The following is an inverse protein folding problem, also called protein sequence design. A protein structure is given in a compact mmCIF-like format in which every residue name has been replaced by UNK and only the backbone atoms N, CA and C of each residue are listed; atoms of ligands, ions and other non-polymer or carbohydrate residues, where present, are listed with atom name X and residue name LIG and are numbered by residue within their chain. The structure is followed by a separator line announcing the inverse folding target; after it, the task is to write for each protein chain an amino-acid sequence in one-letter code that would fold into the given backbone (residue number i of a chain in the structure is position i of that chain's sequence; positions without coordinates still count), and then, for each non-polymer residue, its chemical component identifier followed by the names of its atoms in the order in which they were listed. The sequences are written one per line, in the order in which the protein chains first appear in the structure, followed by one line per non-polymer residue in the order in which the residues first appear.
data_IF_917396028831
#
_entry.id   IF_917396028831
#
_cell.length_a   1.000
_cell.length_b   1.000
_cell.length_c   1.000
_cell.angle_alpha   90.00
_cell.angle_beta   90.00
_cell.angle_gamma   90.00
#
_symmetry.space_group_name_H-M   'P 1'
#
loop_
_entity.id
_entity.type
_entity.pdbx_description
1 polymer ?
#
# COMPACT_ATOMS: atom_id res chain seq x y z
N UNK A 1 16.09 11.40 -0.25
CA UNK A 1 16.71 10.02 0.04
C UNK A 1 15.21 8.99 -0.01
N UNK A 2 14.12 9.01 -1.09
CA UNK A 2 12.68 8.83 -0.82
C UNK A 2 12.39 7.79 -1.27
N UNK A 3 12.74 6.83 -1.33
CA UNK A 3 12.74 5.34 -2.23
C UNK A 3 11.67 4.80 -1.22
N UNK A 4 10.82 3.69 -1.46
CA UNK A 4 9.97 2.79 -1.04
C UNK A 4 10.52 1.36 -1.25
N UNK A 5 10.99 0.91 -0.68
CA UNK A 5 11.76 -0.41 -0.61
C UNK A 5 12.48 -0.57 -1.87
N UNK A 6 12.22 -2.08 -2.50
CA UNK A 6 12.31 -2.67 -3.77
C UNK A 6 11.04 -2.05 -4.46
N UNK A 7 11.02 -1.63 -5.45
CA UNK A 7 10.03 -0.86 -6.53
C UNK A 7 10.69 -1.73 -8.00
N UNK A 8 10.21 -2.51 -8.44
CA UNK A 8 10.24 -2.78 -10.03
C UNK A 8 8.93 -2.52 -10.64
N UNK A 9 8.76 -1.78 -11.85
CA UNK A 9 7.72 -1.56 -12.76
C UNK A 9 8.24 -1.79 -13.98
N UNK A 10 7.16 -2.42 -14.98
CA UNK A 10 7.33 -2.83 -16.16
C UNK A 10 6.38 -2.27 -16.39
N UNK A 11 6.19 -1.97 -17.89
CA UNK A 11 5.29 -1.12 -18.87
C UNK A 11 3.52 -1.67 -18.50
N UNK A 12 3.49 -2.88 -18.06
CA UNK A 12 2.52 -3.61 -18.01
C UNK A 12 2.19 -4.56 -16.57
N UNK A 13 3.29 -4.54 -15.77
CA UNK A 13 3.17 -5.40 -14.42
C UNK A 13 4.78 -4.70 -13.31
N UNK A 14 4.38 -5.22 -12.35
CA UNK A 14 5.42 -5.29 -11.23
C UNK A 14 5.48 -5.44 -10.08
N UNK A 15 6.12 -5.25 -9.15
CA UNK A 15 5.83 -4.95 -7.87
C UNK A 15 6.21 -3.96 -6.87
N UNK A 16 5.90 -4.42 -5.56
CA UNK A 16 5.94 -2.74 -5.07
C UNK A 16 6.59 -3.58 -3.71
N UNK A 17 7.42 -2.81 -2.84
CA UNK A 17 7.35 -3.62 -1.06
C UNK A 17 7.96 -2.27 -0.28
N UNK A 18 7.20 -2.31 1.31
CA UNK A 18 7.88 -1.52 2.18
C UNK A 18 9.94 -1.91 1.87
N UNK A 19 10.46 -0.69 2.43
CA UNK A 19 11.47 -0.46 3.15
C UNK A 19 11.69 -2.00 3.92
N UNK A 20 13.16 -2.46 3.64
CA UNK A 20 13.23 -4.16 4.28
C UNK A 20 13.17 -5.37 3.80
N UNK A 21 11.48 -5.01 3.24
CA UNK A 21 11.08 -6.48 2.74
C UNK A 21 11.56 -7.33 2.83
N UNK A 22 11.74 -9.00 3.14
CA UNK A 22 10.17 -9.07 4.61
C UNK A 22 10.77 -8.77 5.45
N UNK A 23 11.74 -7.97 6.16
CA UNK A 23 12.10 -7.43 7.27
C UNK A 23 11.95 -6.28 7.51
N UNK A 24 11.35 -5.39 8.87
CA UNK A 24 10.67 -4.72 9.11
C UNK A 24 10.53 -3.41 8.42
N UNK A 25 9.80 -2.55 8.28
CA UNK A 25 9.59 -1.31 7.77
C UNK A 25 10.00 -0.25 8.70
N UNK A 26 11.15 0.46 8.18
CA UNK A 26 11.65 1.22 9.46
C UNK A 26 10.70 2.59 10.07
N UNK A 27 10.11 2.73 11.37
CA UNK A 27 9.48 3.53 11.71
C UNK A 27 9.91 4.76 11.13
N UNK A 28 8.81 5.93 11.40
CA UNK A 28 8.38 7.43 10.18
C UNK A 28 8.84 6.74 8.69
N UNK A 29 8.48 5.91 8.62
CA UNK A 29 8.85 5.66 6.82
C UNK A 29 6.59 6.10 6.28
N UNK A 30 6.79 7.20 5.25
CA UNK A 30 6.16 7.41 4.64
C UNK A 30 5.94 6.83 3.37
N UNK A 31 4.96 6.34 2.70
CA UNK A 31 5.49 5.32 1.35
C UNK A 31 4.37 6.11 -0.07
N UNK A 32 4.93 6.11 -1.10
CA UNK A 32 3.56 6.66 -1.66
C UNK A 32 5.07 5.83 -3.13
N UNK A 33 3.48 5.32 -3.82
CA UNK A 33 4.07 4.89 -5.40
C UNK A 33 2.74 5.73 -5.80
N UNK A 34 3.20 6.00 -7.36
CA UNK A 34 2.54 6.66 -8.37
C UNK A 34 2.31 5.93 -9.31
N UNK A 35 1.22 5.05 -9.50
CA UNK A 35 1.19 3.69 -10.55
C UNK A 35 0.00 4.56 -11.82
N UNK A 36 0.25 4.31 -13.27
CA UNK A 36 0.14 5.08 -14.08
C UNK A 36 0.07 3.47 -15.50
N UNK A 37 -1.58 3.63 -15.54
CA UNK A 37 -1.84 2.92 -16.84
C UNK A 37 -2.40 3.24 -17.91
N UNK A 38 -1.74 2.66 -19.20
CA UNK A 38 -2.63 3.46 -20.82
C UNK A 38 -3.93 3.47 -20.83
N UNK A 39 -4.12 4.10 -21.37
CA UNK A 39 -5.72 4.25 -21.86
C UNK A 39 -6.28 3.11 -22.10
N UNK A 40 -7.56 2.92 -21.49
CA UNK A 40 -8.63 2.37 -22.00
C UNK A 40 -8.16 0.67 -21.23
N UNK A 41 -7.46 0.90 -19.98
CA UNK A 41 -6.78 -0.32 -19.36
C UNK A 41 -7.50 -0.64 -17.65
N UNK A 42 -7.34 -1.33 -17.27
CA UNK A 42 -7.14 -1.36 -15.53
C UNK A 42 -5.82 -1.98 -14.77
N UNK A 43 -5.48 -1.36 -13.81
CA UNK A 43 -5.10 -1.39 -12.74
C UNK A 43 -5.53 -2.80 -11.97
N UNK A 44 -4.85 -4.12 -11.90
CA UNK A 44 -5.33 -5.33 -10.88
C UNK A 44 -3.84 -4.95 -9.95
N UNK A 45 -4.59 -5.03 -8.63
CA UNK A 45 -3.27 -4.59 -7.34
C UNK A 45 -3.87 -5.98 -6.36
N UNK A 46 -2.58 -6.80 -6.20
CA UNK A 46 -2.95 -7.82 -5.00
C UNK A 46 -1.92 -7.63 -3.88
N UNK A 47 -2.15 -8.21 -2.91
CA UNK A 47 -1.11 -7.53 -1.42
C UNK A 47 -1.08 -9.49 -1.70
N UNK A 48 0.21 -9.66 -1.76
CA UNK A 48 0.92 -10.80 -1.43
C UNK A 48 1.32 -11.38 0.33
N UNK A 49 1.45 -9.69 0.88
CA UNK A 49 1.83 -9.76 2.49
C UNK A 49 1.44 -8.49 2.91
N UNK A 50 0.74 -8.33 3.89
CA UNK A 50 0.53 -6.69 4.88
C UNK A 50 0.46 -7.06 5.60
N UNK A 51 1.65 -6.67 7.08
CA UNK A 51 1.70 -6.78 7.91
C UNK A 51 2.24 -5.09 8.58
N UNK A 52 1.09 -4.65 9.35
CA UNK A 52 0.97 -3.22 9.55
C UNK A 52 0.85 -3.05 11.29
N UNK A 53 1.30 -2.43 12.20
CA UNK A 53 1.30 -1.97 13.19
C UNK A 53 -0.32 -1.45 13.76
N UNK A 54 -0.66 -2.60 14.91
CA UNK A 54 -2.07 -2.04 15.28
C UNK A 54 -2.14 -1.40 15.98
N UNK A 55 -3.52 -0.41 15.75
CA UNK A 55 -3.74 0.92 16.66
C UNK A 55 -4.66 1.23 16.75
N UNK A 56 -5.48 1.66 17.67
CA UNK A 56 -6.76 2.60 17.40
C UNK A 56 -7.18 3.82 15.72
N UNK A 57 -7.78 3.56 15.38
CA UNK A 57 -8.49 4.18 14.12
C UNK A 57 -7.12 4.25 12.91
N UNK A 58 -6.21 3.31 13.19
CA UNK A 58 -5.20 3.19 12.20
C UNK A 58 -4.05 4.05 12.42
N UNK A 59 -3.83 5.25 13.66
CA UNK A 59 -3.50 5.85 14.21
C UNK A 59 -1.88 5.70 13.59
N UNK A 60 -0.96 4.83 13.98
CA UNK A 60 0.21 4.37 13.71
C UNK A 60 0.43 4.14 12.43
N UNK A 61 -0.17 3.01 11.66
CA UNK A 61 0.09 2.41 10.51
C UNK A 61 -1.18 1.85 9.67
N UNK A 62 -0.48 3.00 8.34
CA UNK A 62 -2.22 2.51 7.30
C UNK A 62 -1.63 2.15 5.87
N UNK A 63 -2.38 1.78 5.34
CA UNK A 63 -2.22 1.68 3.66
C UNK A 63 -3.62 2.10 3.02
N UNK A 64 -3.49 3.15 2.11
CA UNK A 64 -4.03 3.60 1.38
C UNK A 64 -3.90 3.76 -0.47
N UNK A 65 -4.95 3.27 -0.62
CA UNK A 65 -5.05 2.94 -2.10
C UNK A 65 -6.12 4.11 -3.09
N UNK A 66 -5.96 5.06 -3.43
CA UNK A 66 -6.76 6.38 -3.91
C UNK A 66 -6.43 6.04 -5.86
N UNK A 67 -7.68 6.73 -5.99
CA UNK A 67 -7.91 6.57 -7.63
C UNK A 67 -8.32 8.15 -7.54
N UNK A 68 -7.69 9.15 -8.20
CA UNK A 68 -8.10 10.51 -7.80
C UNK A 68 -9.03 11.02 -9.32
N UNK A 69 -8.89 10.13 -10.05
CA UNK A 69 -9.96 10.52 -11.12
C UNK A 69 -11.44 10.08 -11.00
N UNK A 70 -11.36 8.75 -10.40
CA UNK A 70 -12.52 8.21 -9.98
C UNK A 70 -12.74 8.82 -8.50
N UNK A 71 -12.22 9.44 -8.53
CA UNK A 71 -12.66 10.26 -6.63
C UNK A 71 -12.67 9.15 -5.54
N UNK A 72 -11.99 7.80 -5.85
CA UNK A 72 -12.29 6.62 -4.90
C UNK A 72 -10.98 6.45 -3.90
N UNK A 73 -11.32 5.43 -2.68
CA UNK A 73 -10.07 5.72 -1.98
C UNK A 73 -10.50 4.43 -0.82
N UNK A 74 -9.11 3.17 -1.12
CA UNK A 74 -9.50 1.74 -0.57
C UNK A 74 -8.24 2.09 0.96
N UNK A 75 -8.57 1.38 1.82
CA UNK A 75 -7.73 1.79 2.76
C UNK A 75 -7.72 0.31 3.64
N UNK A 76 -6.34 -0.38 4.33
CA UNK A 76 -6.36 -1.10 5.15
C UNK A 76 -5.49 -0.51 6.41
N UNK A 77 -6.31 -0.40 7.71
CA UNK A 77 -5.93 -0.24 8.94
C UNK A 77 -6.54 -1.31 10.35
N UNK A 78 -6.08 -2.17 11.03
CA UNK A 78 -6.84 -2.63 12.22
C UNK A 78 -7.38 -1.58 12.93
N UNK A 79 -8.34 -1.33 12.68
CA UNK A 79 -9.20 -0.50 13.60
C UNK A 79 -9.82 -1.46 14.82
N UNK A 80 -8.81 -1.33 15.90
CA UNK A 80 -9.76 -2.49 16.77
C UNK A 80 -10.99 -2.53 17.18
N UNK A 81 -11.31 -3.92 16.86
CA UNK A 81 -13.14 -4.70 17.35
C UNK A 81 -13.69 -4.72 15.65
N UNK A 82 -13.31 -5.95 15.22
CA UNK A 82 -14.41 -6.25 14.21
C UNK A 82 -14.10 -7.93 14.60
N UNK A 83 -14.31 -8.78 15.71
CA UNK A 83 -14.23 -10.03 15.16
C UNK A 83 -15.53 -10.74 14.51
N UNK A 84 -15.13 -11.11 13.47
CA UNK A 84 -16.42 -11.77 12.75
C UNK A 84 -16.14 -13.31 12.70
N UNK A 85 -16.71 -14.42 13.07
CA UNK A 85 -16.52 -15.60 13.31
C UNK A 85 -16.98 -16.04 11.14
#
# INVERSE_FOLDING_TARGET
GDGCGHTLLTPHSGTLSSKNYPGTYPNHTTCRWRLRTPPGTFLLLTFGDVDLEPSERCARSSLLLTDPQAGISYGKGETEGLQMG
#
